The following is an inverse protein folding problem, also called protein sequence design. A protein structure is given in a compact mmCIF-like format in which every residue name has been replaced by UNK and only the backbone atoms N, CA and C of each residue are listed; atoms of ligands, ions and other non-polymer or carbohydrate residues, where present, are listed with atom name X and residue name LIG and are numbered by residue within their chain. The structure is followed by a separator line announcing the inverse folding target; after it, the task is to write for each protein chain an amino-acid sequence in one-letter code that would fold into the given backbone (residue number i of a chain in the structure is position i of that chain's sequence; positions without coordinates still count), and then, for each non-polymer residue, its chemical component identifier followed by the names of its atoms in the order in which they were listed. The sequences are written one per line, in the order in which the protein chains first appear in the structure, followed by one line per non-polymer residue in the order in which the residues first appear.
data_IF_312600435961
#
_entry.id   IF_312600435961
#
_cell.length_a   1.000
_cell.length_b   1.000
_cell.length_c   1.000
_cell.angle_alpha   90.00
_cell.angle_beta   90.00
_cell.angle_gamma   90.00
#
_symmetry.space_group_name_H-M   'P 1'
#
loop_
_entity.id
_entity.type
_entity.pdbx_description
1 polymer ?
#
# COMPACT_ATOMS: atom_id res chain seq x y z
N UNK A 1 -37.99 3.64 -15.24
CA UNK A 1 -37.63 4.51 -14.55
C UNK A 1 -38.17 4.74 -12.70
N UNK A 2 -39.76 4.50 -12.47
CA UNK A 2 -40.36 4.42 -11.76
C UNK A 2 -39.86 3.39 -10.32
N UNK A 3 -39.36 2.21 -11.16
CA UNK A 3 -39.26 1.05 -10.07
C UNK A 3 -37.68 1.07 -9.52
N UNK A 4 -36.66 2.15 -10.17
CA UNK A 4 -35.29 2.43 -9.28
C UNK A 4 -35.65 3.66 -8.17
N UNK A 5 -36.49 4.06 -8.40
CA UNK A 5 -37.04 5.43 -7.73
C UNK A 5 -37.34 4.78 -6.25
N UNK A 6 -38.40 4.02 -6.12
CA UNK A 6 -38.72 3.23 -4.78
C UNK A 6 -38.26 2.41 -4.45
N UNK A 7 -36.90 1.94 -4.94
CA UNK A 7 -36.24 0.16 -4.55
C UNK A 7 -35.89 1.13 -2.94
N UNK A 8 -36.14 -0.52 -2.02
CA UNK A 8 -35.52 -0.36 -1.05
C UNK A 8 -34.43 -0.12 -0.28
N UNK A 9 -33.21 0.76 0.29
CA UNK A 9 -32.28 0.81 0.67
C UNK A 9 -31.54 -0.90 0.55
N UNK A 10 -31.99 -1.98 0.99
CA UNK A 10 -31.62 -3.12 1.21
C UNK A 10 -31.32 -3.83 -0.35
N UNK A 11 -32.33 -3.49 -1.14
CA UNK A 11 -32.01 -4.05 -2.29
C UNK A 11 -31.27 -2.77 -3.21
N UNK A 12 -31.17 -1.91 -2.69
CA UNK A 12 -29.75 -0.75 -3.53
C UNK A 12 -28.73 -1.31 -3.07
N UNK A 13 -28.94 -1.54 -1.54
CA UNK A 13 -27.01 -2.11 -1.46
C UNK A 13 -26.58 -3.16 -1.79
N UNK A 14 -27.71 -4.09 -1.96
CA UNK A 14 -27.17 -5.35 -2.78
C UNK A 14 -26.88 -4.97 -4.26
N UNK A 15 -27.37 -4.51 -4.80
CA UNK A 15 -27.68 -4.44 -6.10
C UNK A 15 -25.75 -3.66 -6.40
N UNK A 16 -25.80 -2.52 -5.86
CA UNK A 16 -24.40 -2.16 -5.50
C UNK A 16 -23.23 -3.15 -4.65
N UNK A 17 -23.38 -4.22 -3.99
CA UNK A 17 -22.49 -5.29 -3.56
C UNK A 17 -22.12 -5.96 -4.44
N UNK A 18 -23.24 -6.06 -4.90
CA UNK A 18 -22.85 -6.90 -6.63
C UNK A 18 -21.95 -6.67 -8.02
N UNK A 19 -22.43 -5.33 -8.05
CA UNK A 19 -21.55 -4.44 -8.91
C UNK A 19 -20.16 -4.19 -8.63
N UNK A 20 -19.93 -3.98 -6.87
CA UNK A 20 -18.47 -3.66 -6.21
C UNK A 20 -17.55 -4.68 -6.40
N UNK A 21 -18.20 -5.91 -5.55
CA UNK A 21 -17.94 -7.44 -4.97
C UNK A 21 -17.57 -7.91 -6.73
N UNK A 22 -18.43 -8.32 -7.49
CA UNK A 22 -18.14 -9.23 -9.25
C UNK A 22 -17.70 -8.03 -9.76
N UNK A 23 -18.37 -7.26 -10.82
CA UNK A 23 -17.72 -6.54 -11.65
C UNK A 23 -16.67 -5.50 -11.34
N UNK A 24 -16.48 -4.71 -10.80
CA UNK A 24 -15.44 -4.19 -10.06
C UNK A 24 -13.91 -5.37 -9.71
N UNK A 25 -14.23 -6.25 -9.07
CA UNK A 25 -13.06 -7.20 -9.12
C UNK A 25 -12.62 -7.87 -10.35
N UNK A 26 -13.54 -7.89 -11.33
CA UNK A 26 -13.20 -9.20 -12.00
C UNK A 26 -11.89 -9.71 -12.43
N UNK A 27 -10.84 -8.36 -13.04
CA UNK A 27 -9.45 -8.61 -13.45
C UNK A 27 -9.07 -9.51 -11.90
N UNK A 28 -8.80 -9.44 -10.92
CA UNK A 28 -8.59 -9.93 -9.60
C UNK A 28 -9.53 -11.70 -9.62
N UNK A 29 -10.31 -11.80 -10.00
CA UNK A 29 -10.89 -13.15 -10.03
C UNK A 29 -10.18 -13.84 -10.99
N UNK A 30 -10.19 -13.47 -12.36
CA UNK A 30 -9.37 -13.80 -13.55
C UNK A 30 -8.06 -14.26 -13.29
N UNK A 31 -7.25 -13.42 -12.33
CA UNK A 31 -5.92 -13.59 -12.54
C UNK A 31 -5.43 -15.03 -11.05
N UNK A 32 -6.36 -15.15 -9.92
CA UNK A 32 -7.04 -15.40 -9.09
C UNK A 32 -7.25 -17.13 -9.46
N UNK A 33 -8.74 -17.10 -10.47
CA UNK A 33 -9.02 -18.28 -10.86
C UNK A 33 -8.03 -19.28 -12.02
N UNK A 34 -6.99 -18.05 -12.56
CA UNK A 34 -6.30 -18.62 -13.65
C UNK A 34 -4.92 -19.43 -12.84
N UNK A 35 -4.61 -19.31 -11.51
CA UNK A 35 -3.99 -19.84 -10.71
C UNK A 35 -4.14 -21.14 -10.22
N UNK A 36 -5.72 -21.24 -10.01
CA UNK A 36 -6.51 -22.36 -9.42
C UNK A 36 -6.39 -23.74 -10.31
N UNK A 37 -6.99 -22.69 -11.76
CA UNK A 37 -7.00 -24.02 -13.09
C UNK A 37 -6.47 -24.50 -13.32
N UNK A 38 -4.83 -24.61 -13.03
CA UNK A 38 -3.64 -25.08 -13.19
C UNK A 38 -3.51 -26.39 -12.12
N UNK A 39 -4.10 -26.52 -11.23
CA UNK A 39 -3.97 -27.48 -10.36
C UNK A 39 -5.17 -27.63 -9.58
N UNK A 40 -6.58 -27.92 -9.95
CA UNK A 40 -7.87 -28.06 -9.99
C UNK A 40 -8.08 -29.30 -8.75
N UNK A 41 -7.82 -29.19 -7.33
CA UNK A 41 -8.11 -29.66 -5.88
C UNK A 41 -9.51 -28.91 -5.72
N UNK A 42 -10.13 -29.98 -4.92
CA UNK A 42 -11.77 -29.64 -4.58
C UNK A 42 -12.00 -28.53 -3.16
N UNK A 43 -10.91 -28.44 -3.01
CA UNK A 43 -10.80 -27.12 -1.79
C UNK A 43 -9.96 -25.51 -2.35
N UNK A 44 -9.55 -26.10 -3.32
CA UNK A 44 -9.01 -24.50 -4.13
C UNK A 44 -10.51 -24.09 -4.84
N UNK A 45 -11.01 -24.96 -5.09
CA UNK A 45 -12.68 -24.55 -6.05
C UNK A 45 -13.49 -24.21 -4.68
N UNK A 46 -13.19 -24.94 -3.45
CA UNK A 46 -14.40 -24.29 -2.91
C UNK A 46 -13.99 -22.93 -1.84
N UNK A 47 -12.83 -22.66 -1.95
CA UNK A 47 -11.75 -21.32 -1.78
C UNK A 47 -12.17 -20.41 -2.45
N UNK A 48 -12.47 -20.35 -3.90
CA UNK A 48 -12.72 -19.54 -4.83
C UNK A 48 -14.48 -19.14 -4.62
N UNK A 49 -15.31 -20.20 -4.17
CA UNK A 49 -16.67 -19.93 -4.21
C UNK A 49 -16.65 -19.28 -3.07
N UNK A 50 -15.95 -19.36 -1.70
CA UNK A 50 -16.27 -18.71 -0.08
C UNK A 50 -15.62 -17.16 -0.71
N UNK A 51 -14.52 -17.15 -1.89
CA UNK A 51 -13.88 -15.42 -1.94
C UNK A 51 -15.12 -14.68 -2.61
N UNK A 52 -16.01 -15.29 -4.13
CA UNK A 52 -17.05 -14.84 -4.63
C UNK A 52 -17.87 -13.96 -3.96
N UNK A 53 -18.56 -15.31 -2.84
CA UNK A 53 -19.42 -14.83 -1.77
C UNK A 53 -19.04 -13.69 -0.94
N UNK A 54 -17.72 -14.07 -0.30
CA UNK A 54 -17.55 -12.75 0.55
C UNK A 54 -17.49 -11.20 0.28
N UNK A 55 -16.73 -11.08 -1.31
CA UNK A 55 -17.21 -10.23 -1.87
C UNK A 55 -18.22 -9.30 -1.63
N UNK A 56 -19.17 -10.08 -2.39
CA UNK A 56 -20.54 -9.65 -2.04
C UNK A 56 -20.90 -9.35 -0.52
N UNK A 57 -21.01 -10.29 0.23
CA UNK A 57 -21.70 -10.09 1.57
C UNK A 57 -20.40 -9.05 2.51
N UNK A 58 -19.48 -9.00 2.22
CA UNK A 58 -18.26 -7.63 3.04
C UNK A 58 -19.06 -6.57 2.55
N UNK A 59 -19.11 -5.96 0.85
CA UNK A 59 -19.93 -4.67 0.49
C UNK A 59 -21.09 -4.66 0.93
N UNK A 60 -22.11 -5.61 0.59
CA UNK A 60 -23.24 -5.55 1.99
C UNK A 60 -23.35 -4.91 2.91
N UNK A 61 -22.58 -5.74 3.76
CA UNK A 61 -22.72 -5.96 5.47
C UNK A 61 -21.85 -4.05 5.44
N UNK A 62 -20.70 -3.90 4.27
CA UNK A 62 -20.07 -2.24 5.07
C UNK A 62 -21.23 -0.94 5.17
N UNK A 63 -21.94 -1.41 3.22
CA UNK A 63 -22.95 -0.54 3.23
C UNK A 63 -23.94 -0.26 3.89
N UNK A 64 -24.29 -1.31 4.74
CA UNK A 64 -25.33 -1.40 5.28
C UNK A 64 -24.95 -0.77 6.64
N UNK A 65 -23.96 -1.52 7.44
CA UNK A 65 -23.30 -0.18 8.63
C UNK A 65 -23.46 1.20 8.33
N UNK A 66 -22.75 1.64 7.34
CA UNK A 66 -23.14 2.99 6.13
C UNK A 66 -24.93 3.47 6.45
N UNK A 67 -25.29 2.64 6.55
CA UNK A 67 -26.80 2.96 6.46
C UNK A 67 -27.54 3.86 7.98
N UNK A 68 -26.51 3.64 9.17
CA UNK A 68 -26.75 3.71 10.56
C UNK A 68 -26.36 5.50 10.48
N UNK A 69 -25.94 5.68 10.03
CA UNK A 69 -25.35 7.37 10.01
C UNK A 69 -26.65 8.29 8.88
N UNK A 70 -27.49 7.91 8.64
CA UNK A 70 -28.77 8.43 8.11
C UNK A 70 -28.63 8.48 6.49
N UNK A 71 -29.64 9.32 5.93
CA UNK A 71 -29.94 9.00 4.71
C UNK A 71 -28.56 9.99 3.95
N UNK A 72 -28.75 11.07 4.01
CA UNK A 72 -27.58 12.44 3.78
C UNK A 72 -25.86 11.62 3.60
N UNK A 73 -25.40 11.12 4.86
CA UNK A 73 -24.63 10.68 5.01
C UNK A 73 -23.94 9.46 4.57
N UNK A 74 -25.13 8.20 3.94
CA UNK A 74 -25.04 6.82 3.60
C UNK A 74 -24.68 7.39 2.08
N UNK A 75 -25.44 8.40 1.46
CA UNK A 75 -25.40 8.47 -0.07
C UNK A 75 -23.73 9.28 -0.67
N UNK A 76 -23.30 9.85 0.47
CA UNK A 76 -21.86 10.72 0.24
C UNK A 76 -20.96 9.78 0.70
N UNK A 77 -20.81 9.34 1.89
CA UNK A 77 -20.11 7.95 1.74
C UNK A 77 -20.22 6.53 0.83
N UNK A 78 -21.20 6.06 0.40
CA UNK A 78 -21.45 5.26 -0.78
C UNK A 78 -21.04 5.75 -2.06
N UNK A 79 -21.12 6.88 -2.48
CA UNK A 79 -20.34 7.76 -3.39
C UNK A 79 -18.76 7.41 -3.49
N UNK A 80 -18.24 7.96 -2.41
CA UNK A 80 -17.06 8.24 -2.13
C UNK A 80 -16.50 6.94 -2.61
N UNK A 81 -17.05 5.13 -1.82
CA UNK A 81 -16.55 4.01 -1.73
C UNK A 81 -16.61 3.95 -3.09
N UNK A 82 -17.77 4.17 -4.48
CA UNK A 82 -17.68 3.75 -5.44
C UNK A 82 -17.06 4.46 -6.02
N UNK A 83 -16.27 5.87 -6.13
CA UNK A 83 -15.41 6.52 -6.36
C UNK A 83 -14.04 5.91 -6.38
N UNK A 84 -13.60 5.28 -5.29
CA UNK A 84 -12.36 5.19 -4.38
C UNK A 84 -12.46 3.66 -4.94
N UNK A 85 -13.15 2.70 -5.19
CA UNK A 85 -13.41 1.32 -5.90
C UNK A 85 -13.25 1.76 -7.15
N UNK A 86 -13.57 2.58 -7.93
CA UNK A 86 -13.36 2.51 -9.12
C UNK A 86 -11.67 3.23 -9.67
N UNK A 87 -11.73 4.14 -8.90
CA UNK A 87 -9.97 4.54 -9.22
C UNK A 87 -8.95 3.10 -9.11
N UNK A 88 -9.61 2.29 -7.49
CA UNK A 88 -8.69 1.12 -7.11
C UNK A 88 -8.68 -0.23 -8.34
N UNK A 89 -9.89 -0.22 -8.68
CA UNK A 89 -10.27 -1.53 -9.41
C UNK A 89 -9.33 -0.72 -11.19
N UNK A 90 -9.62 0.01 -11.47
CA UNK A 90 -8.38 0.66 -12.70
C UNK A 90 -7.00 0.29 -12.74
N UNK A 91 -6.31 0.39 -11.56
CA UNK A 91 -5.25 -0.19 -10.71
C UNK A 91 -5.09 -1.57 -10.70
N UNK A 92 -5.82 -2.41 -10.32
CA UNK A 92 -5.57 -3.63 -10.66
C UNK A 92 -6.11 -4.27 -11.71
N UNK A 93 -6.62 -4.11 -12.53
CA UNK A 93 -6.80 -4.53 -13.79
C UNK A 93 -5.95 -4.30 -14.99
N UNK A 94 -5.50 -2.72 -14.51
CA UNK A 94 -4.46 -2.77 -15.94
C UNK A 94 -3.14 -2.50 -15.38
N UNK A 95 -2.56 -2.36 -14.00
CA UNK A 95 -1.55 -2.38 -13.01
C UNK A 95 -0.84 -3.34 -12.46
N UNK A 96 -1.58 -4.50 -12.62
CA UNK A 96 -1.71 -5.19 -11.67
C UNK A 96 -1.11 -5.22 -10.24
N UNK A 97 -1.47 -3.78 -9.79
CA UNK A 97 -0.99 -3.42 -8.56
C UNK A 97 -1.86 -4.14 -7.52
N UNK A 98 -1.72 -4.68 -6.13
CA UNK A 98 -2.32 -4.85 -5.25
C UNK A 98 -2.40 -3.70 -4.04
N UNK A 99 -3.36 -3.26 -3.54
CA UNK A 99 -3.25 -1.72 -2.55
C UNK A 99 -3.31 -2.16 -1.20
N UNK A 100 -2.19 -2.32 -0.87
CA UNK A 100 -2.13 -2.66 0.54
C UNK A 100 -1.49 -1.31 1.21
N UNK A 101 -0.77 -1.43 2.31
CA UNK A 101 -0.39 -0.16 2.72
C UNK A 101 0.53 0.99 2.45
N UNK A 102 1.38 0.22 1.39
CA UNK A 102 2.47 1.04 0.71
C UNK A 102 2.01 2.12 -0.02
N UNK A 103 0.84 1.51 -0.67
CA UNK A 103 0.07 2.29 -1.84
C UNK A 103 -0.62 3.69 -1.21
N UNK A 104 -1.31 3.31 -0.52
CA UNK A 104 -1.99 4.25 0.88
C UNK A 104 -0.90 5.51 1.34
N UNK A 105 0.06 4.80 2.23
CA UNK A 105 1.07 5.59 2.46
C UNK A 105 1.73 6.49 1.68
N UNK A 106 1.91 6.04 0.31
CA UNK A 106 2.48 6.94 -0.77
C UNK A 106 1.43 7.91 -1.16
N UNK A 107 -0.21 7.70 -1.17
CA UNK A 107 -0.69 8.38 -1.74
C UNK A 107 -1.36 9.56 -0.52
N UNK A 108 -1.27 9.16 -0.02
CA UNK A 108 -1.74 10.24 1.65
C UNK A 108 -0.26 11.33 1.94
N UNK A 109 0.91 10.70 1.32
CA UNK A 109 2.36 12.04 1.63
C UNK A 109 2.24 13.27 0.38
N UNK A 110 1.23 12.75 -0.61
CA UNK A 110 0.42 14.11 -1.22
C UNK A 110 2.18 14.70 -2.16
N UNK A 111 2.70 13.63 -2.74
CA UNK A 111 3.86 14.28 -3.71
C UNK A 111 3.44 14.63 -4.85
N UNK A 112 2.93 16.13 -5.12
CA UNK A 112 2.08 16.47 -6.37
C UNK A 112 2.68 16.13 -7.86
N UNK A 113 3.77 16.07 -7.44
CA UNK A 113 4.52 16.17 -8.58
C UNK A 113 4.25 14.38 -9.06
N UNK A 114 4.98 13.55 -8.42
CA UNK A 114 4.68 11.92 -8.66
C UNK A 114 3.02 11.81 -8.76
N UNK A 115 2.40 12.36 -8.09
CA UNK A 115 0.93 12.23 -8.15
C UNK A 115 0.14 12.41 -9.45
N UNK A 116 0.83 13.84 -10.25
CA UNK A 116 0.29 13.94 -11.80
C UNK A 116 0.50 13.19 -12.62
N UNK A 117 1.52 12.31 -12.71
CA UNK A 117 2.06 11.54 -13.88
C UNK A 117 1.41 9.97 -13.80
N UNK A 118 0.22 9.75 -12.58
CA UNK A 118 0.30 9.12 -12.15
C UNK A 118 -1.94 8.98 -12.55
N UNK A 119 -2.15 10.48 -12.90
CA UNK A 119 -3.23 10.89 -13.49
C UNK A 119 -3.59 10.45 -14.76
N UNK A 120 -3.63 9.68 -15.36
CA UNK A 120 -3.86 9.70 -17.25
C UNK A 120 -5.01 9.85 -17.67
N UNK A 121 -5.63 10.35 -18.57
CA UNK A 121 -6.60 10.61 -19.14
C UNK A 121 -7.44 9.04 -19.45
N UNK A 122 -6.85 8.08 -19.21
CA UNK A 122 -7.53 6.73 -19.27
C UNK A 122 -8.37 6.50 -18.22
N UNK A 123 -7.75 6.63 -16.84
CA UNK A 123 -8.13 6.86 -15.56
C UNK A 123 -9.39 7.33 -15.60
N UNK A 124 -9.16 8.28 -16.15
CA UNK A 124 -10.78 9.42 -16.22
C UNK A 124 -11.84 8.80 -16.57
N UNK A 125 -11.54 8.34 -17.95
CA UNK A 125 -12.24 7.89 -19.02
C UNK A 125 -12.72 6.62 -17.83
N UNK A 126 -11.90 5.56 -17.33
CA UNK A 126 -12.37 4.49 -16.64
C UNK A 126 -13.55 5.19 -15.30
N UNK A 127 -12.94 6.04 -15.01
CA UNK A 127 -13.50 6.38 -13.21
C UNK A 127 -15.02 6.73 -13.28
N UNK A 128 -15.19 8.08 -15.01
CA UNK A 128 -16.09 7.57 -15.16
C UNK A 128 -17.34 6.58 -15.82
N UNK A 129 -16.41 6.24 -16.40
CA UNK A 129 -17.69 4.88 -17.28
C UNK A 129 -17.87 3.87 -15.92
N UNK A 130 -16.89 3.53 -15.45
CA UNK A 130 -17.59 2.82 -14.24
C UNK A 130 -18.40 2.98 -13.14
N UNK A 131 -17.65 4.23 -12.56
CA UNK A 131 -18.96 4.91 -11.20
C UNK A 131 -20.33 5.48 -12.00
N UNK A 132 -20.51 5.83 -13.08
CA UNK A 132 -21.22 6.56 -13.76
C UNK A 132 -23.34 5.55 -13.09
N UNK A 133 -22.85 4.11 -13.73
CA UNK A 133 -23.94 3.56 -13.21
C UNK A 133 -24.48 3.36 -11.95
N UNK A 134 -23.45 3.04 -10.87
CA UNK A 134 -23.75 3.42 -9.26
C UNK A 134 -24.09 4.68 -9.11
N UNK A 135 -23.66 5.62 -9.43
CA UNK A 135 -23.37 6.76 -9.00
C UNK A 135 -25.35 7.39 -9.54
N UNK A 136 -25.48 6.65 -10.37
CA UNK A 136 -27.04 6.85 -10.84
C UNK A 136 -27.90 6.31 -10.25
N UNK A 137 -28.21 5.23 -9.84
CA UNK A 137 -28.48 4.58 -9.16
C UNK A 137 -28.63 4.98 -7.32
N UNK A 138 -27.62 5.69 -7.37
CA UNK A 138 -27.34 6.10 -5.73
C UNK A 138 -28.29 7.05 -5.37
N UNK A 139 -28.12 8.42 -6.81
CA UNK A 139 -28.48 9.57 -6.31
C UNK A 139 -30.24 9.74 -6.96
N UNK A 140 -30.52 8.84 -7.92
CA UNK A 140 -31.58 8.92 -8.67
C UNK A 140 -32.89 8.17 -7.32
N UNK A 141 -32.05 7.28 -6.39
CA UNK A 141 -33.15 6.38 -6.01
C UNK A 141 -33.52 7.15 -4.44
N UNK A 142 -34.55 7.41 -4.29
CA UNK A 142 -34.67 8.57 -3.13
C UNK A 142 -34.53 7.79 -1.52
N UNK A 143 -34.07 6.63 -1.75
CA UNK A 143 -33.57 5.93 -0.25
C UNK A 143 -34.74 5.85 0.85
N UNK A 144 -35.64 5.17 0.34
CA UNK A 144 -36.50 4.55 1.57
C UNK A 144 -36.16 3.82 2.71
N UNK A 145 -36.47 3.92 3.85
CA UNK A 145 -36.42 2.96 4.89
C UNK A 145 -34.31 2.79 5.14
N UNK A 146 -33.95 3.60 5.99
CA UNK A 146 -32.65 3.39 6.55
C UNK A 146 -32.56 2.75 7.81
N UNK A 147 -31.48 1.69 7.43
CA UNK A 147 -31.38 0.84 8.71
C UNK A 147 -31.99 1.98 10.10
N UNK A 148 -31.39 2.85 10.16
CA UNK A 148 -31.71 3.98 11.38
C UNK A 148 -33.28 3.68 11.92
N UNK A 149 -34.43 4.24 10.53
CA UNK A 149 -35.29 4.18 10.76
C UNK A 149 -36.26 2.72 11.11
N UNK A 150 -35.53 1.65 10.00
CA UNK A 150 -36.16 0.33 10.34
C UNK A 150 -35.37 -0.43 11.94
N UNK A 151 -34.43 0.12 12.48
CA UNK A 151 -34.14 -0.03 13.85
C UNK A 151 -35.30 0.30 14.66
N UNK A 152 -35.89 2.10 14.67
CA UNK A 152 -36.60 2.77 15.19
C UNK A 152 -38.54 2.39 14.88
N UNK A 153 -38.69 1.21 13.73
CA UNK A 153 -40.28 0.77 13.63
C UNK A 153 -40.16 -0.57 14.64
N UNK A 154 -40.81 -0.56 15.46
CA UNK A 154 -41.29 -1.87 16.39
C UNK A 154 -41.86 -3.43 15.28
N UNK A 155 -41.67 -4.19 15.58
CA UNK A 155 -41.76 -5.19 14.64
C UNK A 155 -41.00 -5.39 13.20
N UNK A 156 -39.78 -4.28 12.76
CA UNK A 156 -38.84 -4.74 11.72
C UNK A 156 -37.62 -4.62 12.02
N UNK A 157 -37.55 -4.48 13.36
CA UNK A 157 -36.36 -4.51 14.17
C UNK A 157 -35.02 -5.69 14.23
N UNK A 158 -36.30 -6.51 14.57
CA UNK A 158 -35.19 -8.04 14.85
C UNK A 158 -34.94 -8.59 13.36
N UNK A 159 -35.83 -8.58 12.13
CA UNK A 159 -35.42 -9.12 10.87
C UNK A 159 -34.36 -8.46 9.78
N UNK A 160 -34.60 -7.00 10.85
CA UNK A 160 -33.29 -6.02 10.03
C UNK A 160 -31.87 -6.26 10.79
N UNK A 161 -31.62 -6.52 11.97
CA UNK A 161 -30.37 -6.61 12.60
C UNK A 161 -30.17 -8.43 12.33
N UNK A 162 -30.87 -9.50 12.53
CA UNK A 162 -30.91 -10.63 11.97
C UNK A 162 -30.27 -10.48 10.47
N UNK A 163 -30.49 -10.10 9.25
CA UNK A 163 -29.95 -9.66 8.17
C UNK A 163 -28.57 -9.39 8.21
N UNK A 164 -28.40 -8.16 8.87
CA UNK A 164 -27.15 -7.93 9.28
C UNK A 164 -26.30 -9.07 10.20
N UNK A 165 -26.49 -9.75 10.85
CA UNK A 165 -25.92 -10.45 11.65
C UNK A 165 -25.48 -11.45 11.33
N UNK A 166 -26.55 -12.21 10.13
CA UNK A 166 -26.07 -13.34 9.25
C UNK A 166 -25.51 -13.28 8.12
N UNK A 167 -25.61 -11.72 7.40
CA UNK A 167 -24.17 -11.55 6.65
C UNK A 167 -22.93 -11.36 7.24
N UNK A 168 -23.32 -11.08 8.41
CA UNK A 168 -21.77 -10.68 9.01
C UNK A 168 -21.07 -12.63 9.36
N UNK A 169 -21.91 -13.35 9.50
CA UNK A 169 -21.33 -14.44 9.98
C UNK A 169 -21.32 -15.49 8.68
N UNK A 170 -21.91 -15.07 7.65
CA UNK A 170 -21.37 -16.06 6.19
C UNK A 170 -20.44 -15.45 5.61
N UNK A 171 -20.01 -14.21 6.14
CA UNK A 171 -18.19 -13.65 6.02
C UNK A 171 -17.62 -14.42 6.91
N UNK A 172 -18.00 -14.19 8.31
CA UNK A 172 -16.53 -14.49 9.23
C UNK A 172 -16.61 -16.07 8.68
N UNK A 173 -17.73 -17.05 9.04
CA UNK A 173 -17.10 -18.83 9.42
C UNK A 173 -16.66 -19.18 8.57
N UNK A 174 -16.66 -19.03 7.12
CA UNK A 174 -16.35 -19.66 6.14
C UNK A 174 -14.81 -19.17 5.78
N UNK A 175 -14.61 -17.52 6.18
CA UNK A 175 -13.53 -17.42 6.22
C UNK A 175 -12.50 -17.97 7.25
N UNK A 176 -12.87 -17.52 8.66
CA UNK A 176 -12.04 -18.45 9.52
C UNK A 176 -11.93 -20.04 9.72
N UNK A 177 -12.90 -20.36 8.91
CA UNK A 177 -12.86 -22.18 8.70
C UNK A 177 -11.28 -22.65 8.19
N UNK A 178 -11.08 -21.74 6.76
CA UNK A 178 -10.33 -21.53 5.38
C UNK A 178 -8.98 -21.21 6.77
N UNK A 179 -9.06 -20.12 7.10
CA UNK A 179 -7.81 -19.66 8.40
C UNK A 179 -7.52 -20.26 9.08
N UNK A 180 -7.79 -21.21 9.78
CA UNK A 180 -7.60 -22.41 10.49
C UNK A 180 -6.97 -23.71 10.19
N UNK A 181 -7.44 -24.06 9.00
CA UNK A 181 -6.87 -24.90 7.67
C UNK A 181 -5.52 -24.57 7.46
N UNK A 182 -5.30 -23.62 7.29
CA UNK A 182 -4.09 -22.69 6.77
C UNK A 182 -3.08 -22.78 7.66
N UNK A 183 -3.80 -21.95 8.76
CA UNK A 183 -2.43 -22.39 10.09
C UNK A 183 -2.12 -24.12 10.36
N UNK A 184 -3.07 -25.11 10.13
CA UNK A 184 -2.76 -26.38 10.65
C UNK A 184 -1.68 -26.53 9.39
N UNK A 185 -1.78 -26.39 8.20
CA UNK A 185 -0.69 -26.71 6.78
C UNK A 185 0.34 -25.50 7.27
N UNK A 186 0.48 -24.60 8.06
CA UNK A 186 1.40 -24.11 8.18
C UNK A 186 2.25 -24.77 9.42
N UNK A 187 1.64 -25.00 10.30
CA UNK A 187 2.15 -26.00 11.30
C UNK A 187 2.94 -27.33 11.02
N UNK A 188 2.82 -27.85 10.06
CA UNK A 188 3.14 -28.68 9.24
C UNK A 188 4.57 -28.55 7.95
N UNK A 189 4.49 -27.27 7.79
CA UNK A 189 5.56 -26.37 6.30
C UNK A 189 6.27 -25.39 7.17
N UNK A 190 7.47 -25.17 7.38
CA UNK A 190 8.55 -24.81 7.89
C UNK A 190 8.48 -23.21 7.01
N UNK A 191 7.22 -22.54 6.87
CA UNK A 191 7.05 -21.43 5.69
C UNK A 191 6.36 -20.85 6.12
N UNK A 192 6.39 -19.67 6.56
CA UNK A 192 5.75 -18.70 7.02
C UNK A 192 4.52 -18.21 5.81
N UNK A 193 3.51 -18.30 6.13
CA UNK A 193 2.51 -18.08 5.19
C UNK A 193 1.61 -16.47 5.82
N UNK A 194 1.37 -15.76 4.89
CA UNK A 194 0.44 -14.78 5.08
C UNK A 194 -0.94 -15.10 5.58
N UNK A 195 -1.62 -14.77 6.74
CA UNK A 195 -2.86 -15.06 7.00
C UNK A 195 -3.55 -15.15 5.78
N UNK A 196 -4.75 -15.75 5.70
CA UNK A 196 -5.75 -16.28 4.51
C UNK A 196 -7.03 -15.61 4.37
N UNK A 197 -7.25 -14.33 5.97
CA UNK A 197 -7.98 -13.47 6.11
C UNK A 197 -7.35 -12.38 5.39
N UNK A 198 -5.89 -11.45 5.73
CA UNK A 198 -5.36 -10.58 5.85
C UNK A 198 -5.02 -10.45 4.07
N UNK A 199 -4.63 -11.51 3.62
CA UNK A 199 -4.67 -11.74 1.87
C UNK A 199 -5.84 -11.45 1.40
N UNK A 200 -6.61 -12.11 1.82
CA UNK A 200 -8.56 -11.85 0.91
C UNK A 200 -8.80 -10.02 1.14
N UNK A 201 -8.45 -9.37 2.76
CA UNK A 201 -8.56 -8.56 2.52
C UNK A 201 -8.26 -7.09 2.12
N UNK A 202 -6.65 -7.71 1.18
CA UNK A 202 -6.21 -6.64 0.42
C UNK A 202 -6.05 -6.99 -0.42
N UNK A 203 -6.63 -7.65 -1.22
CA UNK A 203 -6.57 -8.43 -2.84
C UNK A 203 -8.17 -7.63 -3.06
N UNK A 204 -9.36 -7.69 -2.32
CA UNK A 204 -10.77 -7.32 -3.22
C UNK A 204 -11.00 -5.76 -2.21
N UNK A 205 -11.89 -5.29 -3.55
CA UNK A 205 -12.79 -3.80 -3.62
C UNK A 205 -13.96 -4.33 -2.60
N UNK A 206 -14.24 -3.39 -1.76
CA UNK A 206 -13.60 -2.10 -1.30
C UNK A 206 -12.76 -2.73 -0.12
N UNK A 207 -12.93 -3.73 0.66
CA UNK A 207 -11.82 -4.23 1.79
C UNK A 207 -10.50 -3.87 1.85
N UNK A 208 -9.67 -3.33 0.66
CA UNK A 208 -8.43 -3.63 0.34
C UNK A 208 -8.38 -2.28 0.68
N UNK A 209 -8.75 -1.10 -0.46
CA UNK A 209 -8.20 0.22 0.20
C UNK A 209 -8.38 0.60 1.65
N UNK A 210 -10.10 -0.15 2.11
CA UNK A 210 -10.16 0.07 3.64
C UNK A 210 -9.24 -0.14 4.34
N UNK A 211 -8.85 -1.61 4.51
CA UNK A 211 -7.94 -2.22 5.36
C UNK A 211 -6.73 -1.73 5.56
N UNK A 212 -6.32 -1.31 4.39
CA UNK A 212 -4.86 -0.57 4.37
C UNK A 212 -4.85 1.09 4.68
N UNK A 213 -5.98 1.34 4.38
CA UNK A 213 -6.25 2.74 4.94
C UNK A 213 -6.46 2.84 6.44
N UNK A 214 -7.40 2.04 7.32
CA UNK A 214 -7.38 1.67 8.71
C UNK A 214 -6.31 1.16 9.32
N UNK A 215 -5.31 0.65 8.84
CA UNK A 215 -4.02 0.42 9.41
C UNK A 215 -2.98 1.27 9.15
N UNK A 216 -3.02 2.54 7.86
CA UNK A 216 -1.90 3.82 7.61
C UNK A 216 -2.66 4.51 8.91
N UNK A 217 -4.09 4.64 8.96
CA UNK A 217 -4.37 5.68 10.27
C UNK A 217 -3.85 4.90 12.22
N UNK A 218 -4.09 3.54 11.79
CA UNK A 218 -3.56 2.99 13.27
C UNK A 218 -2.32 3.54 13.14
N UNK A 219 -1.29 2.99 12.61
CA UNK A 219 -0.02 2.77 12.40
C UNK A 219 0.84 4.27 12.16
N UNK A 220 -0.48 5.84 11.96
CA UNK A 220 -0.26 7.25 12.32
C UNK A 220 -0.44 7.72 13.85
N UNK A 221 -1.07 6.95 14.67
CA UNK A 221 -1.81 7.67 15.59
C UNK A 221 -0.68 6.63 16.85
N UNK A 222 -0.03 5.47 16.92
CA UNK A 222 1.05 4.78 17.50
C UNK A 222 1.86 5.23 17.29
N UNK A 223 2.38 6.03 16.10
CA UNK A 223 3.61 6.91 15.32
C UNK A 223 3.84 8.21 16.41
N UNK A 224 2.67 8.51 16.55
CA UNK A 224 2.31 9.79 17.15
C UNK A 224 2.37 9.51 18.48
N UNK A 225 2.25 8.82 19.53
CA UNK A 225 2.20 7.78 20.94
C UNK A 225 3.44 7.73 21.56
N UNK A 226 3.98 6.96 20.16
CA UNK A 226 5.52 6.42 20.78
C UNK A 226 6.76 7.42 20.16
N UNK A 227 6.12 8.61 19.64
CA UNK A 227 7.97 9.93 19.45
C UNK A 227 8.21 10.37 20.84
N UNK A 228 7.52 10.01 21.98
CA UNK A 228 8.36 10.16 23.43
C UNK A 228 9.14 8.85 23.92
N UNK A 229 8.84 7.76 23.58
CA UNK A 229 10.12 6.85 23.78
C UNK A 229 11.09 6.60 22.67
N UNK A 230 10.94 7.39 21.38
CA UNK A 230 12.07 7.16 20.60
C UNK A 230 13.61 7.96 21.44
N UNK A 231 14.80 6.93 21.90
CA UNK A 231 15.90 7.46 21.84
C UNK A 231 16.47 8.28 20.77
N UNK A 232 16.87 9.12 21.15
CA UNK A 232 18.36 9.96 20.68
C UNK A 232 19.65 8.78 20.19
N UNK A 233 19.67 8.29 19.59
CA UNK A 233 20.96 7.57 19.33
C UNK A 233 22.09 8.40 19.54
N UNK A 234 22.47 9.66 18.50
CA UNK A 234 23.62 10.50 18.99
C UNK A 234 23.61 10.74 20.46
N UNK A 235 22.85 10.46 21.24
CA UNK A 235 23.10 10.79 22.77
C UNK A 235 23.38 9.30 23.27
N UNK A 236 22.85 8.32 22.52
CA UNK A 236 23.28 7.13 23.13
C UNK A 236 24.79 6.19 22.33
N UNK A 237 25.32 6.71 21.26
CA UNK A 237 25.96 6.06 20.71
C UNK A 237 26.94 7.38 20.15
N UNK A 238 28.21 7.01 20.23
CA UNK A 238 29.39 8.04 20.23
C UNK A 238 29.99 7.23 19.66
N UNK A 239 30.33 8.10 17.37
CA UNK A 239 31.40 7.68 16.61
C UNK A 239 32.31 8.43 16.86
N UNK A 240 33.98 7.64 16.83
CA UNK A 240 35.27 8.32 17.11
C UNK A 240 35.49 7.87 15.72
N UNK A 241 35.81 9.11 14.87
CA UNK A 241 36.76 8.94 13.44
C UNK A 241 37.95 8.30 14.11
N UNK A 242 38.53 7.09 13.21
CA UNK A 242 39.90 7.02 12.80
C UNK A 242 40.85 8.18 12.61
N UNK A 243 41.88 8.22 12.99
CA UNK A 243 42.81 9.85 12.35
C UNK A 243 43.23 9.57 10.91
N UNK A 244 43.35 10.65 10.26
CA UNK A 244 43.36 10.37 8.62
C UNK A 244 42.41 10.57 7.63
N UNK A 245 40.97 10.62 8.07
CA UNK A 245 40.09 10.70 7.20
C UNK A 245 39.68 12.19 6.55
N UNK A 246 40.33 12.78 7.00
CA UNK A 246 39.66 14.16 6.82
C UNK A 246 39.61 14.66 5.42
N UNK A 247 40.30 14.15 4.19
CA UNK A 247 39.98 14.06 2.95
C UNK A 247 39.08 13.44 2.13
N UNK A 248 38.29 12.17 2.97
CA UNK A 248 37.67 11.10 2.50
C UNK A 248 35.98 11.48 2.27
N UNK A 249 35.68 11.37 0.77
CA UNK A 249 34.11 11.75 0.87
C UNK A 249 33.53 10.62 0.41
N UNK A 250 32.29 10.52 0.99
CA UNK A 250 31.46 9.59 0.64
C UNK A 250 30.09 9.71 -0.33
N UNK A 251 29.73 9.46 -1.18
CA UNK A 251 28.61 9.82 -1.60
C UNK A 251 27.96 8.66 -1.68
N UNK A 252 26.84 8.61 -1.14
CA UNK A 252 25.44 8.02 -1.17
C UNK A 252 24.30 8.43 -2.27
N UNK A 253 24.33 7.31 -3.24
CA UNK A 253 23.44 7.64 -4.52
C UNK A 253 22.16 6.39 -4.01
N UNK A 254 21.25 7.38 -3.84
CA UNK A 254 20.03 6.31 -3.66
C UNK A 254 19.22 6.07 -5.28
N UNK A 255 19.25 4.94 -6.15
CA UNK A 255 18.45 4.73 -6.94
C UNK A 255 16.76 5.03 -6.83
N UNK A 256 16.08 4.92 -7.70
CA UNK A 256 14.51 5.05 -7.35
C UNK A 256 13.94 3.79 -8.24
N UNK A 257 13.81 3.22 -9.07
CA UNK A 257 13.21 2.17 -9.57
C UNK A 257 13.98 0.97 -10.42
N UNK A 258 15.27 1.54 -10.69
CA UNK A 258 16.28 0.86 -11.00
C UNK A 258 16.70 -0.68 -11.09
N UNK A 259 16.08 -1.92 -11.55
CA UNK A 259 16.45 -2.93 -11.36
C UNK A 259 17.38 -4.15 -11.94
N UNK A 260 18.20 -4.77 -10.84
CA UNK A 260 19.79 -5.22 -11.25
C UNK A 260 19.50 -6.29 -12.84
N UNK A 261 18.53 -6.99 -12.96
CA UNK A 261 18.08 -7.60 -14.09
C UNK A 261 18.19 -6.79 -15.52
N UNK A 262 18.57 -5.26 -15.60
CA UNK A 262 18.40 -5.20 -16.52
C UNK A 262 19.33 -4.02 -16.61
N UNK A 263 20.50 -4.31 -15.82
CA UNK A 263 21.63 -4.02 -15.93
C UNK A 263 22.97 -4.79 -16.84
N UNK A 264 23.47 -3.66 -17.53
CA UNK A 264 24.72 -4.59 -18.66
C UNK A 264 25.60 -4.92 -17.55
N UNK A 265 26.31 -4.18 -16.59
CA UNK A 265 27.64 -4.77 -15.71
C UNK A 265 27.15 -6.18 -15.06
N UNK A 266 26.08 -6.32 -14.94
CA UNK A 266 25.36 -7.57 -14.49
C UNK A 266 24.79 -8.40 -14.96
N UNK A 267 25.33 -8.72 -16.38
CA UNK A 267 25.14 -9.64 -17.68
C UNK A 267 23.88 -9.44 -18.39
N UNK A 268 22.98 -8.16 -18.46
CA UNK A 268 21.71 -7.92 -19.43
C UNK A 268 22.36 -8.21 -20.40
N UNK A 269 21.23 -8.57 -21.39
CA UNK A 269 21.70 -8.90 -22.92
C UNK A 269 22.08 -6.99 -23.93
N UNK A 270 21.43 -6.37 -23.18
CA UNK A 270 21.79 -4.68 -23.51
C UNK A 270 22.83 -3.87 -22.98
N UNK A 271 23.87 -3.60 -23.38
CA UNK A 271 24.65 -2.30 -22.41
C UNK A 271 24.23 -1.60 -22.46
N UNK A 272 23.53 -1.39 -20.77
CA UNK A 272 22.24 -0.27 -20.19
C UNK A 272 23.34 0.40 -19.26
N UNK A 273 24.99 -0.22 -19.05
CA UNK A 273 25.42 1.08 -18.11
C UNK A 273 26.76 1.09 -18.93
N UNK A 274 27.24 1.16 -20.25
CA UNK A 274 28.45 1.49 -20.93
C UNK A 274 29.92 2.57 -20.11
N UNK A 275 29.10 3.33 -19.60
CA UNK A 275 30.31 4.14 -18.55
C UNK A 275 30.69 3.50 -17.47
N UNK A 276 29.59 3.03 -16.83
CA UNK A 276 30.28 2.58 -15.50
C UNK A 276 31.20 0.96 -15.65
N UNK A 277 30.87 0.37 -16.94
CA UNK A 277 32.14 -0.44 -17.30
C UNK A 277 33.31 -0.01 -17.58
N UNK A 278 33.44 1.29 -17.91
CA UNK A 278 35.07 2.21 -18.01
C UNK A 278 35.23 2.09 -16.67
N UNK A 279 34.88 1.87 -15.46
CA UNK A 279 35.76 2.17 -14.52
C UNK A 279 36.31 1.41 -13.53
N UNK A 280 37.49 1.59 -13.43
CA UNK A 280 38.89 0.61 -12.60
C UNK A 280 38.80 -0.24 -11.75
N UNK A 281 37.39 0.29 -10.61
CA UNK A 281 37.85 -0.22 -9.49
C UNK A 281 36.23 -0.29 -9.01
N UNK A 282 35.16 -0.55 -9.81
CA UNK A 282 34.13 -0.86 -9.51
C UNK A 282 33.81 -2.35 -9.34
N UNK A 283 32.83 -2.20 -7.85
CA UNK A 283 32.04 -3.75 -7.38
C UNK A 283 30.93 -3.13 -7.48
N UNK A 284 30.38 -4.56 -8.43
CA UNK A 284 28.57 -4.30 -8.57
C UNK A 284 28.15 -5.67 -7.61
N UNK A 285 27.16 -5.04 -6.68
CA UNK A 285 26.45 -6.78 -6.64
C UNK A 285 24.61 -6.49 -6.78
N UNK A 286 24.76 -7.71 -7.06
CA UNK A 286 22.94 -7.89 -7.16
C UNK A 286 22.68 -8.04 -5.65
N UNK A 287 21.31 -7.08 -5.31
CA UNK A 287 20.56 -6.33 -4.09
C UNK A 287 19.42 -7.06 -3.98
N UNK A 288 18.91 -7.39 -2.76
CA UNK A 288 17.34 -7.59 -2.58
C UNK A 288 16.92 -6.57 -1.75
N UNK A 289 15.70 -5.97 -2.23
CA UNK A 289 15.38 -4.47 -1.37
C UNK A 289 14.52 -5.01 -0.48
N UNK A 290 14.46 -4.63 0.73
CA UNK A 290 13.19 -5.01 1.65
C UNK A 290 12.07 -3.82 1.33
N UNK A 291 11.58 -3.33 0.76
CA UNK A 291 10.25 -2.64 0.52
C UNK A 291 10.42 -2.67 -1.24
N UNK A 292 9.26 -2.87 -1.97
CA UNK A 292 8.98 -2.20 -3.20
C UNK A 292 8.73 -0.42 -3.83
N UNK A 293 8.17 -0.16 -2.77
CA UNK A 293 7.75 1.31 -2.26
C UNK A 293 9.14 2.56 -1.85
N UNK A 294 9.27 3.06 -2.74
CA UNK A 294 10.42 3.91 -2.56
C UNK A 294 10.35 4.64 -0.58
N UNK A 295 9.17 4.92 -0.34
CA UNK A 295 9.14 5.42 1.11
C UNK A 295 9.31 4.44 2.14
N UNK A 296 8.99 3.35 2.16
CA UNK A 296 8.93 2.15 2.67
C UNK A 296 10.93 1.42 2.90
N UNK A 297 11.04 1.33 1.46
CA UNK A 297 12.28 0.88 1.44
C UNK A 297 13.51 2.16 2.23
N UNK A 298 13.48 3.49 1.66
CA UNK A 298 14.00 4.04 2.54
C UNK A 298 14.07 3.85 3.88
N UNK A 299 12.20 3.80 4.69
CA UNK A 299 12.80 3.99 5.94
C UNK A 299 13.62 2.81 6.37
N UNK A 300 13.47 1.56 6.05
CA UNK A 300 14.29 0.20 6.27
C UNK A 300 15.81 0.05 5.83
N UNK A 301 15.96 0.53 4.66
CA UNK A 301 17.46 0.77 4.76
C UNK A 301 18.55 1.74 5.63
N UNK A 302 17.69 2.84 6.33
CA UNK A 302 18.48 3.40 7.10
C UNK A 302 17.86 2.93 8.61
N UNK A 303 17.34 1.94 8.75
CA UNK A 303 17.20 1.46 10.58
C UNK A 303 18.62 1.03 11.19
N UNK A 304 19.39 1.15 11.67
CA UNK A 304 20.56 0.45 12.50
C UNK A 304 20.32 -1.09 12.83
N UNK A 305 20.81 -1.96 12.84
CA UNK A 305 20.74 -3.42 13.00
C UNK A 305 20.46 -3.11 14.30
N UNK A 306 19.10 -4.29 14.78
CA UNK A 306 19.12 -4.77 15.92
C UNK A 306 17.60 -3.32 16.54
N UNK A 307 17.76 -2.57 15.34
CA UNK A 307 16.45 -1.00 15.19
C UNK A 307 15.49 -1.35 14.90
N UNK A 308 15.09 -2.48 14.38
CA UNK A 308 13.80 -3.01 14.32
C UNK A 308 13.64 -4.46 15.56
N UNK A 309 12.58 -4.02 16.08
CA UNK A 309 12.05 -4.82 17.43
C UNK A 309 10.96 -5.55 16.42
N UNK A 310 10.90 -7.15 16.83
CA UNK A 310 10.46 -8.19 15.84
C UNK A 310 8.96 -8.28 16.45
N UNK A 311 8.23 -7.07 16.11
CA UNK A 311 6.24 -7.28 16.44
C UNK A 311 5.96 -8.90 15.74
N UNK A 312 5.40 -9.50 16.61
CA UNK A 312 5.09 -10.86 16.13
C UNK A 312 4.26 -10.80 14.69
N UNK A 313 3.62 -9.28 13.92
CA UNK A 313 3.08 -8.80 12.68
C UNK A 313 4.06 -8.61 11.37
N UNK A 314 5.10 -9.29 11.46
CA UNK A 314 6.16 -9.08 10.43
C UNK A 314 6.62 -7.83 10.00
N UNK A 315 6.41 -6.63 11.12
CA UNK A 315 6.64 -4.92 10.68
C UNK A 315 7.98 -4.56 12.04
N UNK A 316 9.39 -4.29 10.96
CA UNK A 316 10.04 -3.70 11.58
C UNK A 316 9.17 -2.39 12.47
N UNK A 317 9.53 -2.13 13.58
CA UNK A 317 9.18 -0.41 14.60
C UNK A 317 10.46 -0.46 13.87
N UNK A 318 10.62 0.80 13.34
CA UNK A 318 11.86 1.58 12.75
C UNK A 318 12.28 2.72 13.98
N UNK A 319 13.38 2.40 15.11
CA UNK A 319 13.88 3.16 15.77
C UNK A 319 15.08 3.71 14.86
N UNK A 320 15.16 5.18 15.26
CA UNK A 320 15.15 5.99 14.08
C UNK A 320 16.82 5.57 13.20
N UNK A 321 16.61 6.28 12.15
CA UNK A 321 17.43 6.09 10.98
C UNK A 321 18.97 6.13 10.83
N UNK A 322 19.79 5.45 10.41
CA UNK A 322 21.16 5.92 10.24
C UNK A 322 21.63 7.10 9.41
N UNK A 323 20.76 7.42 8.73
CA UNK A 323 20.81 9.20 8.07
C UNK A 323 21.57 10.14 9.07
N UNK A 324 20.63 9.60 10.30
CA UNK A 324 20.18 11.02 11.47
C UNK A 324 21.87 10.35 12.21
N UNK A 325 21.95 9.78 12.26
CA UNK A 325 23.57 9.31 12.89
C UNK A 325 24.58 10.16 11.97
N UNK A 326 24.75 9.41 10.74
CA UNK A 326 25.92 10.18 9.86
C UNK A 326 26.24 11.86 9.75
N UNK A 327 24.62 12.43 9.73
CA UNK A 327 24.54 14.18 9.44
C UNK A 327 25.30 14.63 10.75
N UNK A 328 25.22 13.41 11.56
CA UNK A 328 25.98 14.11 13.19
C UNK A 328 27.37 14.45 13.62
N UNK A 329 27.62 13.15 12.49
CA UNK A 329 29.42 12.79 12.92
C UNK A 329 30.10 13.89 11.89
N UNK A 330 29.67 13.96 10.58
CA UNK A 330 29.77 14.72 9.50
C UNK A 330 29.17 15.28 8.38
N UNK A 331 29.53 16.66 8.18
CA UNK A 331 28.70 17.54 7.17
C UNK A 331 28.08 17.20 5.91
N UNK A 332 26.47 16.31 6.12
CA UNK A 332 26.10 15.48 5.49
C UNK A 332 24.75 16.48 4.83
N UNK A 333 24.98 16.26 3.09
CA UNK A 333 24.37 17.54 2.18
C UNK A 333 23.39 16.70 1.76
N UNK A 334 22.27 16.61 1.74
CA UNK A 334 20.98 16.26 1.02
C UNK A 334 20.97 16.98 -0.51
N UNK A 335 20.80 16.51 -1.34
CA UNK A 335 20.28 16.98 -2.94
C UNK A 335 19.17 16.21 -3.44
N UNK A 336 18.27 16.59 -3.31
CA UNK A 336 16.70 16.01 -3.87
C UNK A 336 16.65 16.36 -5.27
N UNK A 337 16.44 15.35 -6.21
CA UNK A 337 16.91 15.33 -7.82
C UNK A 337 15.14 15.04 -7.89
N UNK A 338 14.22 14.32 -7.40
CA UNK A 338 12.76 14.33 -8.07
C UNK A 338 11.40 14.00 -7.14
N UNK A 339 11.73 13.23 -5.78
CA UNK A 339 11.16 13.03 -4.85
C UNK A 339 11.13 14.01 -3.60
N UNK A 340 10.93 14.62 -2.55
CA UNK A 340 11.15 15.07 -1.42
C UNK A 340 11.72 13.90 -0.61
N UNK A 341 12.80 13.48 -0.35
CA UNK A 341 13.50 12.58 0.30
C UNK A 341 12.41 12.49 1.62
N UNK A 342 11.71 11.76 1.99
CA UNK A 342 10.86 11.37 3.19
C UNK A 342 11.31 12.67 4.45
N UNK A 343 10.43 11.87 5.66
CA UNK A 343 11.03 12.66 6.52
C UNK A 343 12.08 12.23 7.01
N UNK A 344 12.56 11.56 6.89
CA UNK A 344 13.97 10.84 7.28
C UNK A 344 14.72 12.33 6.62
N UNK A 345 14.68 13.07 5.58
CA UNK A 345 15.88 13.86 5.22
C UNK A 345 15.91 15.61 5.88
N UNK A 346 14.25 15.59 6.39
CA UNK A 346 14.04 16.65 6.25
C UNK A 346 14.79 17.48 8.06
N UNK A 347 15.67 16.72 8.19
CA UNK A 347 16.90 17.17 9.19
C UNK A 347 18.17 17.50 8.60
N UNK A 348 18.24 17.59 7.23
CA UNK A 348 19.33 18.06 6.46
C UNK A 348 19.17 19.44 6.23
N UNK A 349 20.46 20.23 5.83
CA UNK A 349 20.43 21.14 4.73
C UNK A 349 20.65 20.79 3.18
N UNK A 350 19.51 20.90 2.57
CA UNK A 350 19.32 20.45 1.15
C UNK A 350 19.85 21.91 0.40
N UNK A 351 20.11 21.56 -0.98
CA UNK A 351 21.10 22.78 -1.87
C UNK A 351 19.94 22.28 -3.13
N UNK A 352 19.44 23.47 -3.74
CA UNK A 352 18.44 23.16 -4.50
C UNK A 352 19.13 23.23 -5.50
N UNK A 353 18.98 21.89 -7.00
CA UNK A 353 19.95 22.03 -7.87
C UNK A 353 19.95 22.73 -8.94
N UNK A 354 19.46 24.64 -8.66
CA UNK A 354 19.56 25.55 -9.65
C UNK A 354 20.95 26.27 -9.06
N UNK A 355 21.48 25.78 -8.17
CA UNK A 355 22.83 26.37 -7.35
C UNK A 355 23.87 25.94 -7.61
N UNK A 356 24.09 24.69 -8.45
CA UNK A 356 25.20 24.09 -9.03
C UNK A 356 26.43 24.57 -9.92
N UNK A 357 26.97 25.90 -10.04
CA UNK A 357 28.35 26.05 -10.81
C UNK A 357 29.27 25.12 -9.81
N UNK A 358 29.83 24.65 -9.42
CA UNK A 358 31.05 24.07 -9.13
C UNK A 358 32.08 24.73 -9.87
N UNK A 359 32.75 25.95 -9.08
CA UNK A 359 33.96 26.26 -10.03
C UNK A 359 35.10 24.99 -9.30
N UNK A 360 36.19 25.22 -10.59
CA UNK A 360 37.01 23.94 -10.72
C UNK A 360 38.16 24.95 -9.89
N UNK A 361 38.20 24.41 -8.42
CA UNK A 361 39.80 24.61 -7.80
C UNK A 361 40.30 23.40 -7.15
N UNK A 362 41.53 22.83 -8.02
CA UNK A 362 42.52 22.69 -7.63
C UNK A 362 42.10 21.23 -7.41
N UNK A 363 41.99 19.87 -7.97
CA UNK A 363 42.25 18.55 -7.85
C UNK A 363 43.45 17.84 -7.00
N UNK A 364 43.45 17.39 -5.67
CA UNK A 364 44.16 16.87 -5.22
C UNK A 364 43.57 15.53 -4.58
N UNK A 365 43.91 14.13 -5.28
CA UNK A 365 43.17 13.23 -5.02
C UNK A 365 42.44 13.05 -3.88
N UNK A 366 41.54 13.05 -4.09
CA UNK A 366 40.24 12.86 -3.60
C UNK A 366 39.76 11.56 -3.58
N UNK A 367 40.06 10.95 -2.08
CA UNK A 367 39.23 9.84 -2.39
C UNK A 367 37.95 9.71 -2.08
N UNK A 368 37.17 9.68 -3.26
CA UNK A 368 35.62 9.41 -3.29
C UNK A 368 35.02 7.95 -3.06
N UNK A 369 34.51 7.72 -2.07
CA UNK A 369 33.72 6.30 -1.77
C UNK A 369 32.33 6.57 -2.71
N UNK A 370 31.84 6.02 -3.58
CA UNK A 370 30.49 6.38 -4.25
C UNK A 370 29.79 4.52 -3.99
N UNK A 371 28.96 5.09 -2.92
CA UNK A 371 28.02 3.81 -3.27
C UNK A 371 26.35 3.92 -3.78
N UNK A 372 26.28 3.35 -5.06
CA UNK A 372 25.01 3.36 -5.77
C UNK A 372 24.11 2.25 -5.59
N UNK A 373 22.95 2.35 -4.49
CA UNK A 373 22.16 1.39 -4.17
C UNK A 373 20.70 1.78 -4.89
N UNK A 374 20.49 0.72 -6.20
CA UNK A 374 19.06 0.28 -7.23
C UNK A 374 18.08 -0.49 -7.01
N UNK A 375 16.85 -0.56 -6.72
CA UNK A 375 16.53 -1.52 -6.14
C UNK A 375 14.71 -1.35 -7.08
N UNK A 376 14.65 -2.09 -7.59
CA UNK A 376 13.28 -2.99 -7.82
C UNK A 376 13.15 -4.41 -7.82
N UNK A 377 12.28 -5.15 -7.65
CA UNK A 377 11.93 -5.93 -8.22
C UNK A 377 10.67 -6.65 -9.12
#
# INVERSE_FOLDING_TARGET
MKYIRTMTQQKLSFWLALYIGWFMNVAVFFRRFDGYAQEFTFWKGLSGVVELVATVFVTFFLLRLLSLFGRRIWRILATLIVLFSAAASYYMTFLNVVIGYGIIASVMTTDIDLSKEVIGWHLILWLVAVSAPPLLFIWSNRCRHTLLRQLRTPGQRVKNVLIVVLAGLIVWGPIRLLELRQHDVERHSEVDMPSYGGVIANSYLPSNWLSALGLYAWAQVDESSDNKSLINPAKKFTYVAPEGLDDTYVVFIIGETTRWDHMGILGYSRNTTPELEKEKNLVAFRGYSCDTATKLSLRCMFVREGGAEDNPSGRSKSRMSLPCCISWASAAICTPCRARCGSTATRWPTISPTASRLAPSRATAVRALTICCWWMR
#
